data_IF_354104493383
#
_entry.id   IF_354104493383
#
_cell.length_a   1.000
_cell.length_b   1.000
_cell.length_c   1.000
_cell.angle_alpha   90.00
_cell.angle_beta   90.00
_cell.angle_gamma   90.00
#
_symmetry.space_group_name_H-M   'P 1'
#
loop_
_entity.id
_entity.type
_entity.pdbx_description
1 polymer ?
#
# COMPACT_ATOMS: atom_id res chain seq x y z
N UNK A 1 12.72 -3.03 4.14
CA UNK A 1 11.21 -3.88 3.59
C UNK A 1 11.10 -3.44 2.25
N UNK A 2 11.17 -4.70 1.55
CA UNK A 2 11.43 -4.64 -0.10
C UNK A 2 9.35 -4.42 -0.84
N UNK A 3 9.85 -3.65 -1.93
CA UNK A 3 9.02 -3.61 -2.41
C UNK A 3 7.71 -4.18 -2.04
N UNK A 4 6.51 -3.96 -1.65
CA UNK A 4 5.52 -5.21 -1.78
C UNK A 4 5.71 -4.97 -3.37
N UNK A 5 5.59 -6.39 -3.64
CA UNK A 5 5.81 -6.57 -5.30
C UNK A 5 4.19 -7.45 -5.55
N UNK A 6 3.14 -6.85 -5.70
CA UNK A 6 1.97 -6.67 -5.40
C UNK A 6 1.59 -7.36 -7.02
N UNK A 7 2.80 -7.58 -7.93
CA UNK A 7 2.56 -8.28 -9.34
C UNK A 7 2.50 -9.72 -8.43
N UNK A 8 2.84 -10.51 -7.71
CA UNK A 8 3.38 -12.14 -7.57
C UNK A 8 2.37 -12.51 -6.54
N UNK A 9 1.18 -11.99 -5.76
CA UNK A 9 0.21 -12.25 -5.20
C UNK A 9 -0.87 -12.82 -6.48
N UNK A 10 -1.68 -14.18 -6.12
CA UNK A 10 -2.38 -14.67 -6.67
C UNK A 10 -3.70 -13.73 -6.72
N UNK A 11 -4.40 -14.52 -6.44
CA UNK A 11 -5.90 -13.79 -6.88
C UNK A 11 -6.84 -12.83 -5.71
N UNK A 12 -5.83 -13.54 -4.63
CA UNK A 12 -5.87 -12.83 -3.37
C UNK A 12 -4.70 -11.53 -2.81
N UNK A 13 -5.25 -10.78 -2.33
CA UNK A 13 -4.24 -9.61 -1.99
C UNK A 13 -4.23 -9.78 -0.56
N UNK A 14 -2.74 -9.70 0.17
CA UNK A 14 -2.57 -9.76 1.66
C UNK A 14 -2.09 -8.19 1.94
N UNK A 15 -2.31 -7.69 3.47
CA UNK A 15 -1.71 -6.83 3.92
C UNK A 15 0.44 -7.05 4.34
N UNK A 16 0.60 -8.36 4.56
CA UNK A 16 1.71 -9.06 4.48
C UNK A 16 1.83 -10.23 4.37
N UNK A 17 2.32 -10.21 2.70
CA UNK A 17 2.53 -11.18 2.09
C UNK A 17 3.86 -11.90 2.35
N UNK A 18 4.71 -11.58 3.41
CA UNK A 18 6.18 -11.70 3.35
C UNK A 18 6.35 -13.09 4.18
N UNK A 19 6.65 -14.31 3.80
CA UNK A 19 7.41 -15.32 4.62
C UNK A 19 8.50 -15.80 3.88
N UNK A 20 9.45 -16.55 5.07
CA UNK A 20 8.74 -16.07 6.52
C UNK A 20 9.09 -14.36 7.04
N UNK A 21 8.09 -14.18 7.56
CA UNK A 21 7.94 -12.95 8.57
C UNK A 21 9.47 -12.20 8.88
N UNK A 22 9.44 -11.10 8.74
CA UNK A 22 10.74 -10.39 9.14
C UNK A 22 10.83 -10.04 10.38
N UNK A 23 12.41 -10.49 10.51
CA UNK A 23 13.00 -10.57 12.36
C UNK A 23 12.12 -9.60 12.88
N UNK A 24 11.94 -10.02 14.24
CA UNK A 24 11.34 -9.44 15.33
C UNK A 24 9.98 -8.96 15.04
N UNK A 25 9.06 -9.31 13.93
CA UNK A 25 7.79 -9.03 13.66
C UNK A 25 6.82 -10.42 14.38
N UNK A 26 6.15 -10.34 15.15
CA UNK A 26 5.44 -11.42 15.71
C UNK A 26 4.00 -11.16 14.62
N UNK A 27 3.91 -12.51 14.02
CA UNK A 27 2.69 -12.57 12.87
C UNK A 27 2.15 -14.28 13.63
N UNK A 28 0.89 -13.76 13.86
CA UNK A 28 0.00 -14.81 14.31
C UNK A 28 -1.06 -15.63 13.48
N UNK A 29 -0.08 -16.82 12.63
CA UNK A 29 -0.60 -17.52 11.30
C UNK A 29 -2.16 -17.82 11.70
N UNK A 30 -2.62 -18.17 12.87
CA UNK A 30 -3.89 -18.41 13.00
C UNK A 30 -4.97 -17.96 12.70
N UNK A 31 -4.69 -16.12 12.54
CA UNK A 31 -5.75 -15.01 12.66
C UNK A 31 -5.15 -14.51 11.32
N UNK A 32 -3.91 -14.62 10.64
CA UNK A 32 -3.25 -13.92 9.54
C UNK A 32 -4.80 -13.69 8.02
N UNK A 33 -4.82 -15.23 7.98
CA UNK A 33 -5.83 -15.64 6.63
C UNK A 33 -6.96 -14.43 7.36
N UNK A 34 -7.50 -14.24 7.83
CA UNK A 34 -8.80 -13.53 8.39
C UNK A 34 -8.40 -11.88 8.21
N UNK A 35 -7.43 -11.59 9.04
CA UNK A 35 -6.95 -10.36 9.44
C UNK A 35 -6.00 -9.84 8.42
N UNK A 36 -5.48 -10.23 7.66
CA UNK A 36 -4.39 -9.99 6.60
C UNK A 36 -5.41 -10.05 4.89
N UNK A 37 -6.08 -10.49 5.22
CA UNK A 37 -6.45 -10.70 3.60
C UNK A 37 -7.62 -9.64 2.90
N UNK A 38 -7.05 -8.90 1.82
CA UNK A 38 -7.99 -8.16 1.37
C UNK A 38 -8.37 -8.58 0.51
N UNK A 39 -10.24 -8.13 0.37
CA UNK A 39 -11.30 -8.64 -0.10
C UNK A 39 -11.37 -7.99 -1.73
N UNK A 40 -10.86 -6.91 -1.62
CA UNK A 40 -11.11 -6.22 -2.94
C UNK A 40 -9.48 -5.13 -3.20
N UNK A 41 -9.89 -5.09 -4.61
CA UNK A 41 -8.22 -4.08 -4.68
C UNK A 41 -8.88 -2.71 -4.30
N UNK A 42 -8.34 -1.53 -3.15
CA UNK A 42 -8.57 -0.62 -2.53
C UNK A 42 -8.38 0.30 -3.50
N UNK A 43 -9.34 1.44 -3.47
CA UNK A 43 -9.16 2.44 -4.07
C UNK A 43 -7.57 3.38 -4.11
N UNK A 44 -7.30 3.60 -2.53
CA UNK A 44 -6.46 3.73 -2.11
C UNK A 44 -5.20 2.75 -0.98
N UNK A 45 -4.43 2.55 -1.37
CA UNK A 45 -3.75 2.13 -0.02
C UNK A 45 -2.56 2.76 0.47
N UNK A 46 -2.28 2.96 1.85
CA UNK A 46 -1.47 3.88 2.48
C UNK A 46 -0.37 3.11 3.70
N UNK A 47 0.50 2.82 2.88
CA UNK A 47 1.68 2.05 3.17
C UNK A 47 3.05 3.31 4.00
N UNK A 48 2.76 3.31 5.35
CA UNK A 48 4.04 4.16 5.86
C UNK A 48 5.32 3.49 5.97
N UNK A 49 6.11 3.42 5.21
CA UNK A 49 7.42 3.18 5.98
C UNK A 49 8.91 4.06 6.09
N UNK A 50 10.25 4.08 6.42
CA UNK A 50 11.17 4.57 6.37
C UNK A 50 11.81 4.70 4.79
N UNK A 51 11.28 4.12 4.02
CA UNK A 51 11.86 4.19 2.99
C UNK A 51 11.73 6.37 2.23
N UNK A 52 11.84 6.84 1.33
CA UNK A 52 11.26 8.26 0.68
C UNK A 52 9.82 7.75 0.70
N UNK A 53 9.28 8.93 0.67
CA UNK A 53 7.76 9.05 0.26
C UNK A 53 7.49 9.29 -0.82
N UNK A 54 5.88 9.21 -1.02
CA UNK A 54 5.84 8.50 -2.69
C UNK A 54 3.97 9.07 -2.84
N UNK A 55 3.85 8.95 -3.79
CA UNK A 55 2.62 8.85 -3.99
C UNK A 55 2.58 8.05 -5.54
N UNK A 56 1.85 7.09 -6.05
CA UNK A 56 1.72 6.52 -7.54
C UNK A 56 0.33 5.92 -7.46
N UNK A 57 0.03 5.59 -8.80
CA UNK A 57 -0.71 5.30 -9.04
C UNK A 57 -0.83 3.87 -9.88
N UNK A 58 -1.14 2.99 -9.41
CA UNK A 58 -0.79 0.98 -9.83
C UNK A 58 -2.00 0.51 -10.63
N UNK A 59 -1.61 0.09 -11.61
CA UNK A 59 -2.70 -0.82 -11.81
C UNK A 59 -2.83 -2.52 -11.76
N UNK A 60 -3.85 -2.65 -11.66
CA UNK A 60 -3.60 -4.08 -10.86
C UNK A 60 -4.71 -4.39 -11.30
N UNK A 61 -4.80 -6.20 -11.23
CA UNK A 61 -5.55 -7.15 -12.04
C UNK A 61 -5.55 -7.51 -13.37
N UNK A 62 -6.79 -7.61 -14.47
CA UNK A 62 -6.61 -7.61 -16.23
C UNK A 62 -5.06 -8.57 -16.57
N UNK A 63 -5.25 -9.66 -15.67
CA UNK A 63 -3.89 -10.63 -16.18
C UNK A 63 -4.49 -11.85 -16.90
N UNK A 64 -5.35 -11.90 -16.74
CA UNK A 64 -6.02 -13.30 -17.50
C UNK A 64 -7.25 -12.46 -18.65
N UNK A 65 -7.47 -13.20 -19.92
CA UNK A 65 -8.35 -12.54 -20.85
C UNK A 65 -9.70 -12.58 -19.92
N UNK A 66 -10.46 -11.23 -19.96
CA UNK A 66 -11.69 -10.93 -19.48
C UNK A 66 -11.77 -10.26 -18.12
N UNK A 67 -10.39 -10.20 -17.29
CA UNK A 67 -10.51 -9.96 -15.85
C UNK A 67 -9.93 -7.97 -16.09
N UNK A 68 -10.94 -7.30 -15.82
CA UNK A 68 -11.15 -5.94 -15.68
C UNK A 68 -9.60 -5.23 -15.01
N UNK A 69 -9.00 -4.35 -15.30
CA UNK A 69 -8.24 -3.77 -14.70
C UNK A 69 -8.69 -2.70 -13.91
N UNK A 70 -8.55 -2.61 -12.59
CA UNK A 70 -8.89 -1.57 -11.31
C UNK A 70 -7.44 -0.71 -10.96
N UNK A 71 -7.51 0.36 -11.00
CA UNK A 71 -6.24 1.23 -10.23
C UNK A 71 -6.29 1.35 -9.10
N UNK A 72 -5.12 1.51 -8.41
CA UNK A 72 -4.89 1.41 -6.66
C UNK A 72 -3.88 2.69 -6.56
N UNK A 73 -4.35 3.76 -5.85
CA UNK A 73 -3.12 4.68 -5.29
C UNK A 73 -2.47 3.78 -4.08
N UNK A 74 -0.99 4.21 -4.03
CA UNK A 74 -0.19 3.84 -3.43
C UNK A 74 0.59 4.40 -2.66
N UNK A 75 0.48 4.67 -1.58
CA UNK A 75 0.95 6.28 -0.60
C UNK A 75 1.97 5.81 0.36
N UNK A 76 3.32 6.05 0.20
CA UNK A 76 3.91 5.83 1.10
C UNK A 76 4.14 7.86 1.91
N UNK A 77 3.58 8.06 2.97
CA UNK A 77 3.74 9.62 4.02
C UNK A 77 5.80 9.47 3.85
N UNK A 78 5.44 9.10 4.53
CA UNK A 78 7.10 8.65 5.08
C UNK A 78 6.94 8.97 6.38
N UNK A 79 7.61 9.23 7.44
CA UNK A 79 7.35 9.64 8.89
C UNK A 79 6.92 10.95 9.35
N UNK A 80 6.34 11.18 10.16
CA UNK A 80 6.08 12.57 10.83
C UNK A 80 7.42 13.17 11.27
N UNK A 81 8.40 12.46 11.58
CA UNK A 81 9.36 12.91 12.61
C UNK A 81 10.50 11.41 12.13
N UNK A 82 11.62 11.69 11.54
CA UNK A 82 12.78 11.13 11.47
C UNK A 82 14.31 11.54 12.76
N UNK A 83 14.34 10.80 13.37
CA UNK A 83 15.26 11.23 14.41
C UNK A 83 14.85 12.43 14.80
N UNK A 84 15.52 13.29 14.98
CA UNK A 84 15.79 14.78 15.56
C UNK A 84 15.35 16.04 14.32
N UNK A 85 14.86 15.78 13.27
CA UNK A 85 14.66 16.03 11.90
C UNK A 85 13.49 15.80 12.00
N UNK A 86 12.68 17.04 10.69
CA UNK A 86 11.35 17.20 10.60
C UNK A 86 11.11 16.01 9.68
N UNK A 87 9.52 15.61 9.80
CA UNK A 87 9.35 14.23 8.69
C UNK A 87 8.24 15.04 7.44
N UNK A 88 7.29 14.28 6.70
CA UNK A 88 6.35 14.43 6.06
C UNK A 88 4.98 13.81 6.38
N UNK A 89 3.97 14.56 5.87
CA UNK A 89 2.28 13.89 5.55
C UNK A 89 2.42 14.09 3.99
N UNK A 90 0.88 13.14 3.98
CA UNK A 90 0.53 13.21 2.96
C UNK A 90 -1.40 13.83 3.23
N UNK A 91 -1.57 14.80 2.11
CA UNK A 91 -2.57 15.29 1.78
C UNK A 91 -3.24 14.53 0.18
N UNK A 92 -4.58 14.09 0.43
CA UNK A 92 -5.82 13.48 -0.43
C UNK A 92 -7.19 14.42 -0.35
N UNK A 93 -6.92 14.74 -1.53
CA UNK A 93 -8.55 14.62 -1.68
C UNK A 93 -8.88 14.02 -2.91
N UNK A 94 -10.18 13.40 -2.35
CA UNK A 94 -10.68 12.01 -3.33
C UNK A 94 -12.16 12.41 -4.02
N UNK A 95 -12.17 12.05 -5.05
CA UNK A 95 -13.27 12.43 -6.26
C UNK A 95 -14.00 11.18 -6.87
N UNK A 96 -13.83 10.24 -5.94
CA UNK A 96 -14.08 8.81 -6.61
C UNK A 96 -14.08 8.13 -7.61
N UNK A 97 -12.54 8.37 -7.88
CA UNK A 97 -11.73 7.64 -8.46
C UNK A 97 -10.43 8.09 -8.15
N UNK A 98 -9.30 7.11 -8.58
CA UNK A 98 -7.82 7.13 -8.33
C UNK A 98 -7.40 8.44 -9.60
N UNK A 99 -8.15 8.15 -10.49
CA UNK A 99 -7.73 9.46 -11.69
C UNK A 99 -8.31 10.95 -11.29
N UNK A 100 -9.65 11.25 -10.61
CA UNK A 100 -9.91 12.30 -10.53
C UNK A 100 -9.96 13.06 -8.97
N UNK A 101 -8.51 12.09 -8.40
CA UNK A 101 -8.05 12.46 -7.06
C UNK A 101 -6.95 13.53 -7.01
N UNK A 102 -6.91 14.20 -6.35
CA UNK A 102 -5.24 15.33 -5.79
C UNK A 102 -4.60 15.27 -4.50
N UNK A 103 -3.68 14.98 -4.81
CA UNK A 103 -2.69 14.25 -3.58
C UNK A 103 -1.39 14.98 -3.58
N UNK A 104 -0.75 15.00 -2.19
CA UNK A 104 0.45 15.80 -1.79
C UNK A 104 1.36 15.34 -1.09
N UNK A 105 2.46 15.36 -1.26
CA UNK A 105 3.17 15.55 0.19
C UNK A 105 3.93 16.82 0.30
N UNK A 106 3.66 16.98 2.05
CA UNK A 106 4.24 17.67 2.53
C UNK A 106 4.91 17.83 3.65
N UNK A 107 5.90 18.48 3.39
CA UNK A 107 7.76 18.56 4.57
C UNK A 107 6.54 19.34 5.71
N UNK A 108 7.02 18.92 7.08
CA UNK A 108 6.90 19.88 8.64
C UNK A 108 8.30 20.29 8.79
#
# INVERSE_FOLDING_TARGET
>A
IYSLDISLMGPAFFFYPLYPPAEGIPLDFSLAQEALTISTIPDIIILPSDMKYFIKVLSLGGRNEGEEQKKCVCVNPGRLAKGEGSGTFAEIYYHGSPEMMNASIISI
#
